data_IF_929372117513
#
_entry.id   IF_929372117513
#
_cell.length_a   1.000
_cell.length_b   1.000
_cell.length_c   1.000
_cell.angle_alpha   90.00
_cell.angle_beta   90.00
_cell.angle_gamma   90.00
#
_symmetry.space_group_name_H-M   'P 1'
#
loop_
_entity.id
_entity.type
_entity.pdbx_description
1 polymer ?
#
# COMPACT_ATOMS: atom_id res chain seq x y z
N UNK A 1 16.63 16.22 -11.34
CA UNK A 1 17.55 15.26 -12.02
C UNK A 1 18.06 15.85 -12.95
N UNK A 2 18.43 16.81 -13.76
CA UNK A 2 18.86 17.75 -15.50
C UNK A 2 20.30 18.17 -15.38
N UNK A 3 20.52 17.50 -13.87
CA UNK A 3 21.79 18.76 -13.54
C UNK A 3 23.20 17.49 -13.23
N UNK A 4 23.06 16.42 -13.76
CA UNK A 4 24.16 15.12 -13.44
C UNK A 4 25.01 14.90 -14.56
N UNK A 5 25.86 15.02 -14.18
CA UNK A 5 27.39 15.42 -14.95
C UNK A 5 27.20 14.55 -16.32
N UNK A 6 26.87 13.38 -16.43
CA UNK A 6 26.08 12.79 -17.88
C UNK A 6 25.23 13.23 -18.35
N UNK A 7 24.38 14.18 -17.62
CA UNK A 7 23.43 14.51 -18.71
C UNK A 7 23.71 16.28 -19.39
N UNK A 8 24.72 16.61 -18.96
CA UNK A 8 25.38 17.99 -18.94
C UNK A 8 25.89 18.57 -20.57
N UNK A 9 25.95 17.50 -21.50
CA UNK A 9 26.44 17.49 -23.15
C UNK A 9 24.63 17.48 -23.55
N UNK A 10 23.88 17.24 -23.24
CA UNK A 10 22.39 16.91 -23.36
C UNK A 10 21.74 18.55 -23.76
N UNK A 11 20.97 18.53 -24.74
CA UNK A 11 20.31 19.95 -25.51
C UNK A 11 19.01 19.84 -24.35
N UNK A 12 18.92 20.75 -24.14
CA UNK A 12 17.88 21.18 -22.96
C UNK A 12 16.29 20.22 -22.68
N UNK A 13 16.11 20.26 -23.86
CA UNK A 13 14.93 18.98 -24.07
C UNK A 13 14.81 17.69 -23.57
N UNK A 14 16.38 17.20 -23.84
CA UNK A 14 16.82 15.93 -23.50
C UNK A 14 16.84 15.32 -22.29
N UNK A 15 17.69 16.98 -21.76
CA UNK A 15 17.86 17.10 -20.01
C UNK A 15 16.59 17.07 -19.23
N UNK A 16 15.55 17.40 -20.00
CA UNK A 16 14.36 17.71 -19.08
C UNK A 16 13.24 16.14 -19.22
N UNK A 17 13.70 15.36 -20.73
CA UNK A 17 12.86 14.19 -20.56
C UNK A 17 13.70 13.00 -19.49
N UNK A 18 14.87 13.63 -19.77
CA UNK A 18 15.85 12.29 -18.36
C UNK A 18 15.86 12.82 -17.01
N UNK A 19 15.13 14.08 -17.24
CA UNK A 19 13.96 14.27 -15.73
C UNK A 19 12.91 13.27 -15.05
N UNK A 20 12.01 13.64 -16.58
CA UNK A 20 10.52 13.03 -16.14
C UNK A 20 10.86 11.31 -16.01
N UNK A 21 12.26 10.84 -16.35
CA UNK A 21 12.07 8.92 -16.28
C UNK A 21 13.12 9.23 -14.69
N UNK A 22 13.25 9.71 -14.39
CA UNK A 22 13.91 9.83 -12.96
C UNK A 22 13.44 8.75 -12.38
N UNK A 23 13.83 8.38 -11.26
CA UNK A 23 13.35 7.01 -10.13
C UNK A 23 12.43 7.57 -9.32
N UNK A 24 12.88 9.03 -8.83
CA UNK A 24 12.14 9.55 -8.13
C UNK A 24 10.95 10.30 -8.31
N UNK A 25 10.57 10.43 -9.78
CA UNK A 25 9.50 10.70 -10.80
C UNK A 25 8.34 9.22 -10.90
N UNK A 26 9.06 8.42 -11.14
CA UNK A 26 8.81 6.73 -11.12
C UNK A 26 7.75 6.35 -9.97
N UNK A 27 8.65 6.06 -8.79
CA UNK A 27 8.24 5.84 -7.21
C UNK A 27 6.91 7.11 -7.05
N UNK A 28 7.11 8.40 -7.27
CA UNK A 28 6.03 9.27 -6.94
C UNK A 28 4.61 9.09 -7.78
N UNK A 29 4.63 8.93 -8.72
CA UNK A 29 3.69 8.69 -9.99
C UNK A 29 3.25 7.02 -9.41
N UNK A 30 4.10 5.95 -9.31
CA UNK A 30 3.34 4.66 -8.47
C UNK A 30 2.57 4.64 -7.71
N UNK A 31 3.29 5.55 -6.27
CA UNK A 31 2.60 5.82 -5.35
C UNK A 31 1.20 6.52 -5.46
N UNK A 32 1.38 7.54 -6.32
CA UNK A 32 -0.11 8.30 -6.83
C UNK A 32 -1.19 7.35 -7.41
N UNK A 33 -0.63 6.85 -8.95
CA UNK A 33 -1.61 5.80 -9.48
C UNK A 33 -2.11 4.64 -8.41
N UNK A 34 -0.90 4.02 -7.60
CA UNK A 34 -1.31 3.14 -6.80
C UNK A 34 -2.62 3.78 -5.79
N UNK A 35 -2.62 5.07 -5.08
CA UNK A 35 -3.32 5.25 -4.07
C UNK A 35 -4.92 5.74 -5.00
N UNK A 36 -4.91 6.16 -6.11
CA UNK A 36 -6.26 6.34 -6.75
C UNK A 36 -6.79 4.88 -6.88
N UNK A 37 -6.15 4.08 -7.55
CA UNK A 37 -6.56 2.47 -7.60
C UNK A 37 -7.03 1.71 -6.37
N UNK A 38 -6.49 2.15 -5.20
CA UNK A 38 -6.87 1.46 -3.74
C UNK A 38 -8.34 2.74 -3.52
N UNK A 39 -8.43 3.81 -3.58
CA UNK A 39 -9.50 4.67 -3.43
C UNK A 39 -10.75 3.98 -4.02
N UNK A 40 -10.43 3.90 -5.80
CA UNK A 40 -11.46 3.40 -6.66
C UNK A 40 -11.85 2.00 -6.16
N UNK A 41 -11.19 1.08 -5.79
CA UNK A 41 -11.35 -0.55 -5.12
C UNK A 41 -12.24 -0.34 -3.65
N UNK A 42 -11.85 0.44 -3.44
CA UNK A 42 -12.61 0.74 -2.09
C UNK A 42 -13.55 1.61 -2.10
N UNK A 43 -13.97 2.42 -2.57
CA UNK A 43 -15.40 2.99 -3.63
C UNK A 43 -16.06 2.22 -4.03
N UNK A 44 -15.98 1.27 -4.84
CA UNK A 44 -16.86 0.05 -5.49
C UNK A 44 -17.22 -0.67 -4.49
N UNK A 45 -16.35 -1.31 -3.62
CA UNK A 45 -16.52 -2.40 -2.02
C UNK A 45 -17.50 -1.99 -1.61
N UNK A 46 -17.52 -0.26 -0.80
CA UNK A 46 -18.43 0.34 -0.10
C UNK A 46 -19.69 0.34 -0.45
N UNK A 47 -19.92 0.48 -1.82
CA UNK A 47 -21.04 0.96 -2.28
C UNK A 47 -22.02 -0.67 -2.56
N UNK A 48 -21.30 -1.61 -2.94
CA UNK A 48 -21.50 -3.22 -3.24
C UNK A 48 -21.81 -4.00 -2.34
N UNK A 49 -21.00 -3.57 -1.62
CA UNK A 49 -20.76 -4.75 -0.22
C UNK A 49 -20.89 -4.17 1.03
N UNK A 50 -22.02 -3.42 1.07
CA UNK A 50 -22.21 -2.39 2.25
C UNK A 50 -23.85 -3.69 2.90
N UNK A 51 -24.35 -4.45 1.90
CA UNK A 51 -25.19 -5.56 3.04
C UNK A 51 -24.23 -6.57 3.39
N UNK A 52 -23.52 -6.56 2.50
CA UNK A 52 -21.67 -7.75 3.12
C UNK A 52 -21.48 -7.12 4.56
N UNK A 53 -20.95 -6.04 4.49
CA UNK A 53 -20.81 -5.65 5.56
C UNK A 53 -21.98 -5.44 7.15
N UNK A 54 -23.03 -5.44 6.97
CA UNK A 54 -23.85 -5.60 7.26
C UNK A 54 -24.12 -7.16 8.58
N UNK A 55 -24.08 -7.76 7.40
CA UNK A 55 -24.36 -9.20 7.41
C UNK A 55 -22.85 -9.94 8.48
N UNK A 56 -22.01 -9.09 8.08
CA UNK A 56 -20.39 -9.72 8.97
C UNK A 56 -20.62 -8.95 9.98
N UNK A 57 -21.19 -7.74 10.20
CA UNK A 57 -20.41 -7.14 11.67
C UNK A 57 -22.23 -7.83 12.65
N UNK A 58 -23.00 -8.18 11.90
CA UNK A 58 -24.27 -8.95 13.00
C UNK A 58 -23.99 -10.05 13.34
N UNK A 59 -23.55 -10.88 12.23
CA UNK A 59 -22.41 -11.83 12.87
C UNK A 59 -21.49 -11.91 14.10
N UNK A 60 -20.73 -10.83 13.44
CA UNK A 60 -19.28 -10.86 14.51
C UNK A 60 -20.18 -10.71 15.99
N UNK A 61 -21.33 -9.82 16.34
CA UNK A 61 -21.90 -9.06 17.47
C UNK A 61 -22.03 -10.35 18.15
N UNK A 62 -22.61 -11.55 17.51
CA UNK A 62 -23.34 -12.86 18.20
C UNK A 62 -22.18 -13.55 18.42
N UNK A 63 -21.58 -13.87 17.32
CA UNK A 63 -20.40 -15.10 17.36
C UNK A 63 -19.08 -14.99 17.75
N UNK A 64 -18.30 -13.51 17.48
CA UNK A 64 -17.14 -13.33 17.55
C UNK A 64 -16.92 -12.46 19.43
N UNK A 65 -16.13 -13.13 20.01
CA UNK A 65 -15.72 -13.30 21.72
C UNK A 65 -14.67 -11.74 21.69
N UNK A 66 -13.79 -11.31 20.64
CA UNK A 66 -13.23 -10.36 20.27
C UNK A 66 -14.00 -8.86 20.09
N UNK A 67 -15.14 -9.34 19.38
CA UNK A 67 -16.49 -8.34 18.82
C UNK A 67 -16.23 -6.93 19.91
N UNK A 68 -16.25 -7.06 21.25
CA UNK A 68 -16.39 -6.21 21.89
C UNK A 68 -16.23 -6.84 23.61
N UNK A 69 -15.68 -5.73 24.86
CA UNK A 69 -15.05 -6.32 25.52
C UNK A 69 -13.42 -5.96 26.09
N UNK A 70 -13.16 -6.33 26.71
CA UNK A 70 -11.49 -6.20 27.26
C UNK A 70 -10.25 -6.59 26.43
N UNK A 71 -10.95 -7.56 25.50
CA UNK A 71 -10.29 -7.93 24.34
C UNK A 71 -10.50 -8.01 22.78
N UNK A 72 -11.04 -6.52 23.00
CA UNK A 72 -11.71 -6.14 21.67
C UNK A 72 -10.75 -5.89 20.26
N UNK A 73 -9.71 -5.38 21.10
CA UNK A 73 -8.68 -4.87 19.81
C UNK A 73 -7.86 -6.07 19.54
N UNK A 74 -7.77 -7.30 20.06
CA UNK A 74 -7.02 -8.83 20.10
C UNK A 74 -7.03 -8.78 18.30
N UNK A 75 -7.61 -8.65 17.76
CA UNK A 75 -7.74 -9.03 16.36
C UNK A 75 -7.50 -7.89 15.48
N UNK A 76 -7.12 -6.70 15.81
CA UNK A 76 -6.54 -5.47 15.20
C UNK A 76 -5.23 -5.91 15.36
N UNK A 77 -4.44 -6.77 16.26
CA UNK A 77 -2.66 -7.00 15.80
C UNK A 77 -2.68 -7.63 14.78
N UNK A 78 -3.51 -8.29 14.12
CA UNK A 78 -3.28 -9.64 13.12
C UNK A 78 -2.62 -8.46 11.85
N UNK A 79 -3.36 -7.57 11.72
CA UNK A 79 -2.34 -6.69 10.03
C UNK A 79 -0.78 -6.24 10.07
N UNK A 80 -0.86 -6.04 11.80
CA UNK A 80 0.50 -5.90 12.21
C UNK A 80 1.67 -7.04 12.14
N UNK A 81 0.83 -7.88 12.99
CA UNK A 81 1.80 -9.71 12.95
C UNK A 81 1.88 -9.92 11.88
N UNK A 82 1.21 -9.83 10.59
CA UNK A 82 1.38 -10.47 9.41
C UNK A 82 2.35 -9.60 8.57
N UNK A 83 2.14 -7.78 8.22
CA UNK A 83 3.28 -7.42 8.19
C UNK A 83 4.84 -7.98 8.77
N UNK A 84 4.67 -7.80 10.12
CA UNK A 84 5.93 -8.09 10.87
C UNK A 84 6.45 -9.50 10.52
N UNK A 85 6.00 -10.46 10.28
CA UNK A 85 6.05 -11.83 9.92
C UNK A 85 6.37 -11.33 8.33
N UNK A 86 5.51 -11.02 7.00
CA UNK A 86 5.99 -11.21 5.84
C UNK A 86 7.51 -10.26 5.85
N UNK A 87 7.51 -9.26 6.55
CA UNK A 87 8.87 -8.20 6.54
C UNK A 87 10.18 -9.42 7.14
N UNK A 88 10.17 -10.40 8.09
CA UNK A 88 10.65 -10.84 8.64
C UNK A 88 11.52 -12.19 7.50
N UNK A 89 10.45 -12.47 6.73
CA UNK A 89 10.21 -13.49 5.87
C UNK A 89 11.44 -13.09 4.43
N UNK A 90 11.00 -11.55 3.79
CA UNK A 90 11.78 -11.10 3.05
C UNK A 90 13.23 -10.90 3.54
N UNK A 91 13.84 -10.63 4.65
CA UNK A 91 14.69 -9.62 5.27
C UNK A 91 15.62 -11.04 5.45
N UNK A 92 15.34 -12.15 5.57
CA UNK A 92 16.20 -13.51 5.61
C UNK A 92 16.16 -14.25 4.01
N UNK A 93 15.41 -13.62 3.25
CA UNK A 93 15.61 -14.45 1.70
C UNK A 93 17.34 -13.34 1.97
N UNK A 94 17.45 -12.15 1.91
CA UNK A 94 18.34 -11.52 1.69
C UNK A 94 19.61 -11.78 2.28
N UNK A 95 19.61 -12.26 3.47
CA UNK A 95 20.51 -12.67 4.11
C UNK A 95 21.61 -14.27 3.45
N UNK A 96 20.72 -14.79 2.43
CA UNK A 96 21.51 -16.57 2.04
C UNK A 96 21.52 -16.00 0.81
N UNK A 97 22.58 -14.15 0.13
CA UNK A 97 22.91 -14.35 -0.75
C UNK A 97 24.21 -14.11 -0.83
#
# INVERSE_FOLDING_TARGET
NNNLAHNAGLTAQAQQLAGDRSAGVLMASGYIAGGALAGIIIAITAGVLTNFDQAMNNWAEHANPFFAGAHADALSLLPYALLAGLLYWVAREKKSA
#
